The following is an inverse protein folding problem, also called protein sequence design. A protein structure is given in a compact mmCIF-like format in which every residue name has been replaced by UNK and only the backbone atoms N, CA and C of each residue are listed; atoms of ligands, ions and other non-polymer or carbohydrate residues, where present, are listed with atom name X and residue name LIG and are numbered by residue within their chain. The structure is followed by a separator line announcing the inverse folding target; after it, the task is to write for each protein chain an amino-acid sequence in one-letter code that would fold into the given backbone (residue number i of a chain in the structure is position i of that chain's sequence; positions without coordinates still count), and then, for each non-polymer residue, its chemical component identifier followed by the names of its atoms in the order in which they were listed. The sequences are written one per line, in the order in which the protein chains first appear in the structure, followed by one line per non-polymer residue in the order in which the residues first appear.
data_IF_239795970165
#
_entry.id   IF_239795970165
#
_cell.length_a   1.000
_cell.length_b   1.000
_cell.length_c   1.000
_cell.angle_alpha   90.00
_cell.angle_beta   90.00
_cell.angle_gamma   90.00
#
_symmetry.space_group_name_H-M   'P 1'
#
loop_
_entity.id
_entity.type
_entity.pdbx_description
1 polymer ?
#
# COMPACT_ATOMS: atom_id res chain seq x y z
N UNK A 1 -9.20 4.31 -12.37
CA UNK A 1 -9.85 3.97 -11.29
C UNK A 1 -11.03 3.62 -10.79
N UNK A 2 -12.11 3.26 -11.95
CA UNK A 2 -13.37 2.62 -11.60
C UNK A 2 -13.03 1.42 -11.94
N UNK A 3 -12.07 0.90 -13.19
CA UNK A 3 -11.76 -0.46 -13.55
C UNK A 3 -11.50 -1.76 -12.30
N UNK A 4 -10.64 -0.64 -11.54
CA UNK A 4 -9.89 -1.13 -9.99
C UNK A 4 -10.74 -1.51 -9.40
N UNK A 5 -11.77 -0.64 -9.30
CA UNK A 5 -13.06 -0.89 -8.11
C UNK A 5 -13.31 -2.29 -8.00
N UNK A 6 -14.02 -2.27 -9.69
CA UNK A 6 -14.49 -3.57 -10.24
C UNK A 6 -13.50 -4.71 -9.58
N UNK A 7 -12.41 -5.13 -10.10
CA UNK A 7 -11.59 -6.08 -10.46
C UNK A 7 -11.35 -6.37 -8.60
N UNK A 8 -11.22 -5.09 -8.00
CA UNK A 8 -10.81 -5.56 -6.47
C UNK A 8 -12.66 -6.27 -5.63
N UNK A 9 -13.10 -5.68 -6.39
CA UNK A 9 -14.73 -6.27 -5.85
C UNK A 9 -14.96 -7.94 -6.29
N UNK A 10 -14.24 -8.06 -7.69
CA UNK A 10 -14.64 -9.70 -8.16
C UNK A 10 -13.54 -10.32 -7.34
N UNK A 11 -12.53 -10.14 -7.18
CA UNK A 11 -11.26 -10.73 -6.12
C UNK A 11 -11.90 -10.84 -5.16
N UNK A 12 -12.46 -10.30 -4.35
CA UNK A 12 -12.79 -10.30 -3.19
C UNK A 12 -14.13 -11.48 -3.11
N UNK A 13 -15.36 -11.14 -4.09
CA UNK A 13 -16.40 -12.11 -3.76
C UNK A 13 -16.09 -13.53 -4.37
N UNK A 14 -14.69 -13.82 -5.52
CA UNK A 14 -14.46 -14.86 -5.73
C UNK A 14 -13.59 -15.80 -4.82
N UNK A 15 -12.99 -14.83 -3.83
CA UNK A 15 -12.29 -15.32 -2.06
C UNK A 15 -13.21 -16.11 -1.59
N UNK A 16 -14.24 -14.70 -1.53
CA UNK A 16 -15.01 -15.54 -0.18
C UNK A 16 -15.84 -16.49 -0.56
N UNK A 17 -16.13 -16.91 -1.99
CA UNK A 17 -17.17 -18.42 -2.73
C UNK A 17 -15.91 -19.64 -2.59
N UNK A 18 -14.48 -19.28 -2.71
CA UNK A 18 -13.67 -20.50 -2.19
C UNK A 18 -13.55 -20.80 -0.98
N UNK A 19 -13.59 -19.84 0.11
CA UNK A 19 -13.80 -20.46 1.35
C UNK A 19 -14.69 -20.73 1.84
N UNK A 20 -16.12 -20.32 1.67
CA UNK A 20 -17.60 -20.84 1.46
C UNK A 20 -17.73 -22.37 1.18
N UNK A 21 -16.68 -22.74 -0.14
CA UNK A 21 -16.81 -24.12 -0.79
C UNK A 21 -16.21 -24.83 -0.09
N UNK A 22 -15.05 -24.06 1.08
CA UNK A 22 -14.50 -24.94 1.48
C UNK A 22 -14.76 -25.32 3.00
N UNK A 23 -15.56 -24.56 3.69
CA UNK A 23 -16.15 -24.91 4.31
C UNK A 23 -17.54 -25.92 4.20
N UNK A 24 -17.88 -26.07 3.58
CA UNK A 24 -18.60 -27.35 3.11
C UNK A 24 -17.70 -29.61 2.99
N UNK A 25 -16.59 -28.74 2.96
CA UNK A 25 -15.91 -30.22 3.41
C UNK A 25 -15.66 -30.20 4.95
N UNK A 26 -16.25 -29.88 5.88
CA UNK A 26 -16.27 -30.51 7.59
C UNK A 26 -17.29 -31.53 7.24
N UNK A 27 -16.56 -32.44 7.10
CA UNK A 27 -17.42 -33.92 7.40
C UNK A 27 -17.09 -34.01 8.97
N UNK A 28 -18.28 -33.60 10.08
CA UNK A 28 -18.36 -34.09 11.22
C UNK A 28 -18.02 -35.26 11.18
N UNK A 29 -16.97 -35.74 11.83
CA UNK A 29 -16.36 -37.25 12.80
C UNK A 29 -15.97 -36.83 13.98
N UNK A 30 -16.97 -36.55 14.96
CA UNK A 30 -16.96 -37.09 16.55
C UNK A 30 -15.58 -37.51 16.97
N UNK A 31 -14.45 -37.19 16.74
CA UNK A 31 -13.31 -38.06 17.69
C UNK A 31 -13.74 -38.27 19.46
N UNK A 32 -14.59 -39.31 18.99
CA UNK A 32 -14.81 -40.26 20.28
C UNK A 32 -13.78 -40.46 20.74
N UNK A 33 -13.54 -40.30 22.13
CA UNK A 33 -12.49 -40.38 22.62
C UNK A 33 -12.21 -41.58 23.65
N UNK A 34 -12.46 -43.07 23.13
CA UNK A 34 -12.16 -44.20 23.48
C UNK A 34 -10.90 -44.57 24.52
N UNK A 35 -11.51 -44.05 26.10
CA UNK A 35 -10.37 -44.24 26.83
C UNK A 35 -9.82 -45.83 27.06
N UNK A 36 -8.54 -45.49 26.75
CA UNK A 36 -7.93 -46.82 27.11
C UNK A 36 -6.62 -46.06 27.61
N UNK A 37 -6.61 -46.75 28.75
CA UNK A 37 -5.14 -46.62 29.37
C UNK A 37 -3.62 -47.02 29.15
N UNK A 38 -2.70 -46.40 29.13
CA UNK A 38 -1.14 -46.27 28.34
C UNK A 38 -0.62 -45.08 28.96
N UNK A 39 0.23 -45.49 30.43
CA UNK A 39 0.57 -43.92 30.68
C UNK A 39 1.98 -44.09 30.51
N UNK A 40 2.56 -44.10 29.67
CA UNK A 40 4.16 -43.72 29.19
C UNK A 40 4.67 -43.78 27.41
N UNK A 41 4.95 -42.53 27.61
CA UNK A 41 5.80 -42.55 26.29
C UNK A 41 5.59 -40.90 25.36
N UNK A 42 6.49 -39.93 25.16
CA UNK A 42 6.37 -39.00 24.41
C UNK A 42 5.19 -37.64 24.13
N UNK A 43 5.60 -36.52 25.71
CA UNK A 43 6.21 -35.54 25.19
C UNK A 43 5.80 -34.93 24.29
N UNK A 44 5.15 -34.97 23.45
CA UNK A 44 5.16 -33.40 21.84
C UNK A 44 4.85 -31.96 22.71
N UNK A 45 5.18 -31.37 22.92
CA UNK A 45 5.56 -29.64 23.42
C UNK A 45 4.66 -28.89 22.62
N UNK A 46 3.25 -29.42 22.57
CA UNK A 46 1.79 -28.20 22.08
C UNK A 46 0.88 -27.70 23.48
N UNK A 47 1.38 -26.62 23.91
CA UNK A 47 0.87 -25.86 23.11
C UNK A 47 1.97 -24.30 23.85
N UNK A 48 2.55 -23.53 23.35
CA UNK A 48 3.28 -22.30 24.10
C UNK A 48 2.57 -21.28 23.89
N UNK A 49 1.13 -21.56 23.13
CA UNK A 49 0.05 -19.64 23.03
C UNK A 49 -1.41 -20.27 23.27
N UNK A 50 -1.82 -19.31 24.21
CA UNK A 50 -3.25 -19.36 24.18
C UNK A 50 -3.84 -19.67 23.09
N UNK A 51 -5.35 -20.23 22.64
CA UNK A 51 -5.90 -20.62 21.74
C UNK A 51 -6.35 -18.72 20.88
N UNK A 52 -6.14 -17.56 21.87
CA UNK A 52 -6.21 -16.50 21.43
C UNK A 52 -4.46 -15.38 20.93
N UNK A 53 -4.02 -16.67 20.67
CA UNK A 53 -2.77 -15.93 20.57
C UNK A 53 -1.71 -16.77 19.67
N UNK A 54 -2.38 -17.65 18.27
CA UNK A 54 -2.16 -18.04 17.60
C UNK A 54 -1.47 -17.29 16.53
N UNK A 55 -0.14 -17.75 16.41
CA UNK A 55 0.38 -16.60 15.27
C UNK A 55 -0.31 -17.34 13.89
N UNK A 56 -0.81 -16.20 13.07
CA UNK A 56 -1.35 -16.21 11.58
C UNK A 56 -1.04 -14.86 10.84
N UNK A 57 -1.28 -15.21 9.60
CA UNK A 57 -1.08 -14.57 8.53
C UNK A 57 0.75 -14.28 8.44
N UNK A 58 1.42 -15.72 8.04
CA UNK A 58 2.83 -15.47 7.74
C UNK A 58 3.16 -16.20 6.31
N UNK A 59 4.09 -15.58 5.86
CA UNK A 59 4.55 -15.19 4.24
C UNK A 59 5.62 -16.53 4.62
N UNK A 60 6.08 -15.63 5.62
CA UNK A 60 7.82 -17.14 5.59
C UNK A 60 8.43 -16.05 6.61
N UNK A 61 10.15 -17.33 6.93
CA UNK A 61 10.62 -16.75 7.92
C UNK A 61 11.38 -15.45 7.36
N UNK A 62 11.63 -14.41 7.94
CA UNK A 62 12.59 -13.23 7.81
C UNK A 62 14.30 -13.68 8.01
N UNK A 63 14.85 -14.15 6.84
CA UNK A 63 15.96 -14.87 6.96
C UNK A 63 16.18 -15.49 8.31
N UNK A 64 17.53 -15.17 9.01
CA UNK A 64 17.37 -15.60 10.39
C UNK A 64 17.71 -15.00 11.44
N UNK A 65 16.59 -14.25 11.51
CA UNK A 65 16.55 -12.98 12.46
C UNK A 65 15.21 -13.42 13.24
N UNK A 66 15.49 -13.63 14.79
CA UNK A 66 14.65 -13.61 15.99
C UNK A 66 14.40 -12.96 16.86
N UNK A 67 13.49 -12.73 17.34
CA UNK A 67 12.19 -11.77 18.07
C UNK A 67 13.37 -11.38 19.55
N UNK A 68 13.62 -10.49 20.00
CA UNK A 68 14.40 -9.69 20.85
C UNK A 68 13.69 -10.43 22.33
N UNK A 69 12.78 -10.69 22.52
CA UNK A 69 12.11 -11.32 23.70
C UNK A 69 11.95 -12.78 24.14
N UNK A 70 11.53 -13.28 22.85
CA UNK A 70 11.44 -15.05 23.43
C UNK A 70 12.27 -15.22 22.24
N UNK A 71 13.57 -14.89 21.22
CA UNK A 71 13.81 -15.58 20.55
C UNK A 71 13.77 -16.76 19.80
N UNK A 72 12.23 -16.51 19.19
CA UNK A 72 11.81 -17.12 18.19
C UNK A 72 12.11 -16.83 17.00
N UNK A 73 11.89 -17.36 15.84
CA UNK A 73 12.05 -16.64 14.46
C UNK A 73 11.64 -15.77 13.83
N UNK A 74 11.36 -14.66 13.57
CA UNK A 74 10.74 -13.97 13.40
C UNK A 74 9.98 -14.03 11.96
N UNK A 75 9.16 -13.77 11.72
CA UNK A 75 8.60 -14.07 10.41
C UNK A 75 7.64 -12.85 10.23
N UNK A 76 7.73 -13.33 8.67
CA UNK A 76 7.10 -11.92 7.82
C UNK A 76 5.86 -11.93 7.43
N UNK A 77 5.05 -10.51 7.68
CA UNK A 77 3.40 -10.96 8.41
C UNK A 77 2.75 -10.82 6.78
N UNK A 78 1.77 -11.37 6.02
CA UNK A 78 0.91 -10.93 5.43
C UNK A 78 0.05 -9.43 5.11
N UNK A 79 0.59 -8.38 4.84
CA UNK A 79 -0.12 -7.72 5.38
C UNK A 79 -1.20 -6.82 4.06
N UNK A 80 -2.22 -6.00 4.17
CA UNK A 80 -3.11 -5.37 3.10
C UNK A 80 -2.16 -5.07 1.70
N UNK A 81 -2.79 -5.12 0.58
CA UNK A 81 -2.60 -4.47 -0.31
C UNK A 81 -2.52 -2.40 -0.27
N UNK A 82 -1.57 -2.07 -1.01
CA UNK A 82 -1.26 -0.47 -0.60
C UNK A 82 -3.22 0.21 -1.67
N UNK A 83 -2.89 0.79 -1.16
CA UNK A 83 -4.48 1.74 -1.36
C UNK A 83 -3.91 2.67 -2.82
N UNK A 84 -4.58 1.81 -3.94
CA UNK A 84 -4.51 2.66 -5.61
C UNK A 84 -5.18 3.90 -5.31
N UNK A 85 -4.13 4.71 -5.99
CA UNK A 85 -4.51 5.94 -5.75
C UNK A 85 -4.39 6.82 -7.34
N UNK A 86 -5.13 7.70 -7.54
CA UNK A 86 -5.52 8.18 -9.15
C UNK A 86 -4.25 9.50 -8.94
N UNK A 87 -3.66 9.62 -10.31
CA UNK A 87 -3.00 10.60 -10.67
C UNK A 87 -2.93 11.88 -9.76
N UNK A 88 -4.42 12.53 -9.92
CA UNK A 88 -4.93 13.83 -9.32
C UNK A 88 -4.58 13.12 -7.61
N UNK A 89 -4.65 12.64 -6.84
CA UNK A 89 -4.47 12.07 -5.57
C UNK A 89 -3.18 11.75 -5.01
N UNK A 90 -2.35 11.74 -5.99
CA UNK A 90 -0.98 11.43 -5.69
C UNK A 90 -0.24 12.89 -5.78
N UNK A 91 -0.95 13.50 -6.49
CA UNK A 91 -0.14 15.15 -6.47
C UNK A 91 -0.66 15.79 -5.14
N UNK A 92 -2.17 15.78 -4.96
CA UNK A 92 -2.56 16.16 -4.02
C UNK A 92 -1.78 15.81 -2.82
N UNK A 93 -1.41 14.36 -2.46
CA UNK A 93 -0.69 13.79 -1.14
C UNK A 93 0.66 14.38 -1.67
N UNK A 94 1.40 14.41 -2.36
CA UNK A 94 2.97 15.06 -2.64
C UNK A 94 2.67 16.66 -2.06
N UNK A 95 1.78 17.58 -2.41
CA UNK A 95 1.88 18.65 -2.19
C UNK A 95 1.55 18.86 -0.58
N UNK A 96 0.93 18.12 -0.17
CA UNK A 96 0.66 17.97 1.36
C UNK A 96 2.01 17.80 1.86
N UNK A 97 2.65 16.71 1.59
CA UNK A 97 3.70 16.04 2.05
C UNK A 97 5.16 17.18 2.16
N UNK A 98 4.81 18.17 1.00
CA UNK A 98 6.38 19.18 0.80
C UNK A 98 5.81 20.26 1.74
N UNK A 99 4.54 20.76 1.43
CA UNK A 99 3.96 21.46 2.96
C UNK A 99 4.77 21.29 4.37
N UNK A 100 4.70 20.11 4.85
CA UNK A 100 5.12 19.45 5.81
C UNK A 100 6.24 19.73 6.59
N UNK A 101 7.28 20.04 5.38
CA UNK A 101 8.86 19.81 6.01
C UNK A 101 9.18 18.49 6.39
N UNK A 102 10.96 18.84 6.32
CA UNK A 102 11.57 17.34 7.15
C UNK A 102 11.88 17.26 8.09
N UNK A 103 11.52 18.10 9.25
CA UNK A 103 11.80 17.97 10.97
C UNK A 103 10.72 16.91 11.30
N UNK A 104 11.46 16.96 12.45
CA UNK A 104 10.57 15.80 13.67
C UNK A 104 9.43 15.91 13.59
N UNK A 105 8.61 17.63 13.78
CA UNK A 105 7.19 17.24 13.39
C UNK A 105 6.67 16.87 12.19
N UNK A 106 7.47 17.10 11.04
CA UNK A 106 6.95 17.08 10.11
C UNK A 106 6.71 15.80 9.51
N UNK A 107 7.80 14.61 10.05
CA UNK A 107 7.99 13.35 10.28
C UNK A 107 6.68 12.60 10.70
N UNK A 108 6.40 13.00 12.03
CA UNK A 108 5.09 12.74 12.67
C UNK A 108 3.73 13.29 12.17
N UNK A 109 3.56 14.37 11.40
CA UNK A 109 2.32 14.57 11.20
C UNK A 109 2.04 13.59 9.43
N UNK A 110 3.36 13.52 8.99
CA UNK A 110 3.08 12.61 7.81
C UNK A 110 2.76 11.31 8.12
N UNK A 111 3.25 10.27 8.95
CA UNK A 111 2.94 9.10 9.71
C UNK A 111 1.88 9.28 10.71
N UNK A 112 1.01 10.34 11.05
CA UNK A 112 0.16 10.44 10.87
C UNK A 112 -0.93 10.49 9.89
N UNK A 113 -0.34 11.20 8.72
CA UNK A 113 -1.77 10.68 7.46
C UNK A 113 -1.67 9.89 7.11
N UNK A 114 -0.26 8.96 7.37
CA UNK A 114 -0.12 7.34 6.79
C UNK A 114 -0.94 6.35 7.86
N UNK A 115 -1.20 6.89 9.10
CA UNK A 115 -1.62 5.98 10.04
C UNK A 115 -2.50 4.88 9.86
N UNK A 116 -3.55 4.96 8.93
CA UNK A 116 -4.11 3.67 8.80
C UNK A 116 -3.15 2.70 8.10
N UNK A 117 -2.39 3.17 7.01
CA UNK A 117 -1.56 1.79 6.58
C UNK A 117 -0.25 1.39 7.91
N UNK A 118 0.12 2.55 8.47
CA UNK A 118 1.07 2.02 9.79
C UNK A 118 0.15 0.86 10.69
N UNK A 119 -1.29 1.56 11.08
CA UNK A 119 -1.67 0.51 11.94
C UNK A 119 -1.81 -0.63 11.26
N UNK A 120 -2.48 -0.40 10.11
CA UNK A 120 -2.23 -2.26 9.29
C UNK A 120 -1.47 -3.13 9.71
N UNK A 121 -0.64 -2.57 9.63
CA UNK A 121 0.95 -3.38 9.23
C UNK A 121 1.48 -3.65 10.49
N UNK A 122 1.59 -2.78 11.50
CA UNK A 122 2.01 -3.16 12.77
C UNK A 122 0.39 -4.24 13.36
N UNK A 123 -0.80 -4.10 13.20
CA UNK A 123 -1.76 -5.47 13.61
C UNK A 123 -1.23 -6.51 12.96
N UNK A 124 -1.05 -6.71 11.54
CA UNK A 124 -0.60 -7.41 10.94
C UNK A 124 1.03 -8.26 11.42
N UNK A 125 1.81 -7.31 11.84
CA UNK A 125 2.90 -7.88 12.16
C UNK A 125 2.78 -8.66 13.72
N UNK A 126 2.26 -7.99 14.45
CA UNK A 126 2.09 -8.66 15.78
C UNK A 126 0.92 -10.22 15.98
N UNK A 127 0.22 -10.13 14.98
CA UNK A 127 -0.77 -11.43 14.08
C UNK A 127 0.43 -12.46 14.16
N UNK A 128 1.36 -12.46 12.95
CA UNK A 128 2.24 -12.99 12.37
C UNK A 128 3.83 -13.45 13.71
N UNK A 129 3.59 -12.48 14.72
CA UNK A 129 4.82 -12.63 15.68
C UNK A 129 4.39 -12.34 16.91
N UNK A 130 3.88 -13.52 17.48
CA UNK A 130 2.81 -13.47 18.81
C UNK A 130 4.32 -13.08 20.18
N UNK A 131 4.05 -11.73 20.93
CA UNK A 131 4.91 -11.39 21.71
C UNK A 131 6.32 -10.55 21.46
N UNK A 132 6.37 -10.02 19.72
CA UNK A 132 7.19 -9.29 19.39
C UNK A 132 7.31 -7.90 20.20
N UNK A 133 8.20 -7.27 19.94
CA UNK A 133 8.34 -5.86 20.10
C UNK A 133 8.06 -4.57 19.33
N UNK A 134 8.20 -3.78 19.41
CA UNK A 134 8.31 -2.36 18.48
C UNK A 134 9.82 -2.47 17.64
N UNK A 135 10.59 -2.90 17.92
CA UNK A 135 12.20 -2.90 17.78
C UNK A 135 12.13 -3.93 16.72
N UNK A 136 11.48 -5.20 17.11
CA UNK A 136 11.37 -6.50 16.31
C UNK A 136 10.65 -6.01 14.82
N UNK A 137 9.61 -5.12 15.21
CA UNK A 137 8.59 -4.66 14.13
C UNK A 137 9.32 -3.29 13.00
N UNK A 138 10.20 -2.31 14.14
CA UNK A 138 11.34 -1.56 12.79
C UNK A 138 12.11 -2.11 12.26
N UNK A 139 13.28 -3.36 12.93
CA UNK A 139 13.88 -3.92 12.10
C UNK A 139 13.14 -4.77 10.81
N UNK A 140 11.98 -5.03 10.63
CA UNK A 140 11.18 -5.08 9.87
C UNK A 140 11.02 -4.53 8.63
N UNK A 141 9.80 -3.04 9.35
CA UNK A 141 9.26 -2.32 8.40
C UNK A 141 10.76 -0.86 8.44
N UNK A 142 11.29 -0.74 8.96
CA UNK A 142 11.96 0.17 8.64
C UNK A 142 13.02 -0.11 9.28
N UNK A 143 14.74 -1.09 8.48
CA UNK A 143 16.04 -1.17 8.66
C UNK A 143 16.77 0.21 8.61
N UNK A 144 16.42 1.22 8.73
CA UNK A 144 17.15 2.54 8.39
C UNK A 144 16.97 2.88 9.87
N UNK A 145 15.62 2.80 10.52
CA UNK A 145 15.93 3.22 12.13
C UNK A 145 16.30 2.33 12.98
N UNK A 146 17.05 1.13 12.86
CA UNK A 146 17.57 0.12 13.50
C UNK A 146 19.05 0.52 13.68
N UNK A 147 19.66 0.96 14.69
CA UNK A 147 21.45 0.96 14.81
C UNK A 147 21.81 -0.01 15.19
N UNK A 148 22.29 -1.07 14.19
CA UNK A 148 23.17 -2.00 14.75
C UNK A 148 24.32 -1.40 15.78
N UNK A 149 24.22 -2.53 17.09
CA UNK A 149 26.27 -2.27 17.61
C UNK A 149 27.06 -3.28 17.30
N UNK A 150 28.39 -3.15 17.48
CA UNK A 150 29.36 -4.58 17.40
C UNK A 150 29.06 -5.47 18.57
N UNK A 151 27.79 -5.62 19.63
CA UNK A 151 27.92 -6.36 20.55
C UNK A 151 26.66 -7.68 19.79
N UNK A 152 26.99 -8.68 20.33
CA UNK A 152 25.88 -9.38 20.21
C UNK A 152 24.59 -9.83 21.11
N UNK A 153 23.91 -10.19 20.93
CA UNK A 153 22.33 -10.40 21.74
C UNK A 153 22.31 -11.71 22.67
N UNK A 154 21.52 -12.23 22.78
CA UNK A 154 21.37 -13.62 23.97
C UNK A 154 20.86 -14.25 23.08
N UNK A 155 21.08 -14.21 22.00
CA UNK A 155 20.67 -15.17 20.19
C UNK A 155 21.48 -15.37 19.68
N UNK A 156 22.66 -14.63 19.51
CA UNK A 156 23.53 -14.40 18.60
C UNK A 156 23.79 -13.30 17.32
N UNK A 157 22.35 -12.27 17.54
CA UNK A 157 22.77 -11.22 16.47
C UNK A 157 23.50 -10.31 16.62
N UNK A 158 23.35 -9.15 16.27
CA UNK A 158 24.03 -7.99 16.60
C UNK A 158 22.59 -7.15 17.54
N UNK A 159 23.06 -6.93 18.67
CA UNK A 159 22.49 -5.92 19.06
C UNK A 159 22.25 -4.59 18.55
N UNK A 160 21.24 -3.75 18.90
CA UNK A 160 20.55 -2.46 18.19
C UNK A 160 20.09 -1.39 19.61
N UNK A 161 19.53 -0.55 18.98
CA UNK A 161 18.79 0.64 19.40
C UNK A 161 17.68 1.12 18.10
N UNK A 162 16.70 1.89 18.40
CA UNK A 162 16.08 2.65 17.83
C UNK A 162 16.72 3.71 17.67
N UNK A 163 16.58 4.49 16.26
CA UNK A 163 17.06 5.82 15.53
C UNK A 163 16.59 6.94 16.70
N UNK A 164 17.46 7.86 16.63
CA UNK A 164 17.40 9.01 17.67
C UNK A 164 16.08 9.81 17.48
N UNK A 165 15.20 9.31 15.89
CA UNK A 165 14.28 10.22 15.21
C UNK A 165 12.95 8.90 16.33
N UNK A 166 13.34 7.65 16.56
CA UNK A 166 12.20 6.87 16.95
C UNK A 166 12.62 7.07 18.70
N UNK A 167 13.24 8.03 19.30
CA UNK A 167 12.88 8.11 20.66
C UNK A 167 13.05 9.23 21.45
N UNK A 168 11.87 10.00 20.45
CA UNK A 168 11.28 11.32 20.31
C UNK A 168 10.41 11.34 21.83
N UNK A 169 10.12 11.93 22.52
CA UNK A 169 9.14 12.42 23.58
C UNK A 169 7.80 11.97 22.40
N UNK A 170 6.62 11.20 23.56
CA UNK A 170 5.96 11.16 22.92
C UNK A 170 5.59 10.75 21.68
N UNK A 171 6.12 9.89 20.88
CA UNK A 171 6.30 8.99 19.79
C UNK A 171 5.15 8.62 18.78
N UNK A 172 4.52 8.92 18.19
CA UNK A 172 3.27 8.32 17.44
C UNK A 172 3.63 6.82 17.28
N UNK A 173 4.70 6.16 17.03
CA UNK A 173 4.70 4.89 16.37
C UNK A 173 4.65 4.31 17.50
N UNK A 174 5.38 4.49 18.70
CA UNK A 174 5.00 3.56 20.15
C UNK A 174 3.57 3.81 20.66
N UNK A 175 2.99 4.94 20.40
CA UNK A 175 1.49 4.77 20.65
C UNK A 175 0.44 4.17 19.63
N UNK A 176 1.24 4.14 18.19
CA UNK A 176 0.19 3.20 17.12
C UNK A 176 0.44 1.80 17.66
N UNK A 177 1.89 1.64 18.14
CA UNK A 177 2.31 0.02 17.92
C UNK A 177 1.18 -0.51 19.54
N UNK A 178 0.91 0.46 20.60
CA UNK A 178 0.47 0.29 21.84
C UNK A 178 -1.32 -0.20 21.47
N UNK A 179 -1.50 0.88 20.70
CA UNK A 179 -2.80 0.59 20.40
C UNK A 179 -3.33 -0.83 18.96
N UNK A 180 -2.42 -1.16 18.62
CA UNK A 180 -2.50 -1.52 17.24
C UNK A 180 -2.69 -3.36 18.16
N UNK A 181 -4.03 -4.16 17.74
CA UNK A 181 -3.88 -5.68 17.94
C UNK A 181 -3.23 -6.49 17.45
N UNK A 182 -3.41 -7.50 17.61
CA UNK A 182 -2.82 -8.86 16.48
C UNK A 182 -3.82 -9.59 15.86
N UNK A 183 -4.37 -8.55 14.59
CA UNK A 183 -5.27 -9.10 13.70
C UNK A 183 -4.61 -9.47 12.48
N UNK A 184 -4.69 -10.14 12.35
CA UNK A 184 -4.59 -10.93 10.60
C UNK A 184 -5.48 -9.55 9.47
N UNK A 185 -4.26 -9.67 8.68
CA UNK A 185 -4.28 -8.32 7.15
C UNK A 185 -6.51 -8.93 6.72
N UNK A 186 -6.18 -9.93 6.36
CA UNK A 186 -7.99 -10.35 6.16
C UNK A 186 -8.93 -10.37 7.39
N UNK A 187 -8.79 -9.71 8.61
CA UNK A 187 -9.67 -9.74 9.46
C UNK A 187 -9.31 -7.90 9.74
N UNK A 188 -8.53 -7.44 9.39
CA UNK A 188 -8.60 -6.03 9.55
C UNK A 188 -9.80 -4.76 8.76
N UNK A 189 -9.63 -4.09 9.21
CA UNK A 189 -10.29 -3.07 8.60
C UNK A 189 -10.00 -2.86 7.07
N UNK A 190 -10.63 -2.43 6.38
CA UNK A 190 -10.14 -2.29 4.75
C UNK A 190 -9.07 -1.04 4.17
N UNK A 191 -8.17 -0.99 4.14
CA UNK A 191 -7.70 0.26 3.71
C UNK A 191 -8.32 1.15 2.53
N UNK A 192 -8.54 -0.05 1.36
CA UNK A 192 -9.53 0.43 0.36
C UNK A 192 -10.66 -0.10 0.63
N UNK A 193 -11.85 1.07 0.45
CA UNK A 193 -12.96 1.13 -0.50
C UNK A 193 -13.56 1.19 -1.10
N UNK A 194 -13.32 -0.34 -1.90
CA UNK A 194 -14.12 -0.03 -3.63
C UNK A 194 -14.74 0.87 -3.98
N UNK A 195 -16.31 0.37 -2.88
CA UNK A 195 -17.53 0.71 -3.21
C UNK A 195 -17.33 2.38 -2.81
N UNK A 196 -17.13 3.00 -1.86
CA UNK A 196 -17.17 4.35 -1.94
C UNK A 196 -15.70 5.02 -3.19
N UNK A 197 -15.23 4.09 -3.03
CA UNK A 197 -13.83 4.71 -4.67
C UNK A 197 -14.52 4.84 -5.60
N UNK A 198 -15.41 3.50 -6.30
CA UNK A 198 -16.28 3.59 -7.39
C UNK A 198 -17.66 4.59 -7.11
N UNK A 199 -18.07 4.63 -6.39
CA UNK A 199 -19.21 6.18 -5.79
C UNK A 199 -18.59 7.58 -6.32
N UNK A 200 -17.21 7.80 -5.67
CA UNK A 200 -16.33 9.19 -5.99
C UNK A 200 -16.66 9.04 -7.79
N UNK A 201 -15.70 8.00 -8.61
CA UNK A 201 -15.98 8.44 -9.83
C UNK A 201 -17.19 8.59 -10.49
N UNK A 202 -17.96 7.78 -10.00
CA UNK A 202 -19.38 7.89 -10.76
C UNK A 202 -19.98 9.10 -10.68
N UNK A 203 -19.70 9.90 -9.52
CA UNK A 203 -20.22 11.36 -8.90
C UNK A 203 -19.40 12.14 -9.80
N UNK A 204 -18.53 12.05 -9.95
CA UNK A 204 -17.47 12.79 -11.10
C UNK A 204 -18.05 12.92 -12.03
N UNK A 205 -18.17 11.44 -12.87
CA UNK A 205 -18.78 11.19 -14.26
C UNK A 205 -20.10 12.05 -14.23
N UNK A 206 -20.52 11.95 -13.64
CA UNK A 206 -22.12 12.44 -13.39
C UNK A 206 -22.27 14.40 -13.10
N UNK A 207 -21.43 14.74 -12.31
CA UNK A 207 -21.10 16.30 -12.82
C UNK A 207 -20.62 16.77 -13.34
N UNK A 208 -20.02 15.79 -13.76
CA UNK A 208 -19.13 16.61 -15.23
C UNK A 208 -20.17 17.49 -16.28
N UNK A 209 -19.58 18.35 -16.56
CA UNK A 209 -20.46 19.17 -17.41
C UNK A 209 -20.13 19.00 -18.93
N UNK A 210 -20.15 20.01 -20.02
CA UNK A 210 -20.03 19.57 -21.51
C UNK A 210 -18.05 20.54 -21.51
N UNK A 211 -18.20 21.39 -20.77
CA UNK A 211 -16.45 22.54 -21.02
C UNK A 211 -15.56 21.07 -20.37
N UNK A 212 -15.83 20.40 -19.12
CA UNK A 212 -14.84 19.96 -18.70
C UNK A 212 -14.79 18.60 -19.45
N UNK A 213 -15.83 18.09 -20.30
CA UNK A 213 -14.80 17.27 -20.86
C UNK A 213 -14.48 17.62 -22.37
N UNK A 214 -14.59 18.44 -22.65
CA UNK A 214 -13.99 18.98 -24.00
C UNK A 214 -12.46 19.27 -23.44
N UNK A 215 -12.00 19.89 -22.35
CA UNK A 215 -10.98 20.09 -21.71
C UNK A 215 -10.08 18.77 -21.72
N UNK A 216 -10.91 18.39 -20.67
CA UNK A 216 -10.00 16.63 -20.87
C UNK A 216 -10.11 16.01 -22.44
N UNK A 217 -10.48 16.00 -23.25
CA UNK A 217 -10.38 16.04 -24.64
C UNK A 217 -9.32 16.65 -25.27
N UNK A 218 -9.11 17.60 -24.95
CA UNK A 218 -8.19 18.70 -25.66
C UNK A 218 -6.68 17.86 -26.17
N UNK A 219 -6.21 17.83 -25.17
CA UNK A 219 -4.82 16.99 -25.14
C UNK A 219 -4.69 15.94 -25.83
N UNK A 220 -6.04 14.62 -25.91
CA UNK A 220 -5.88 13.94 -27.14
C UNK A 220 -6.11 14.10 -28.46
N UNK A 221 -6.89 15.31 -28.52
CA UNK A 221 -7.45 15.92 -29.54
C UNK A 221 -5.64 16.45 -30.49
N UNK A 222 -5.19 17.25 -29.40
CA UNK A 222 -4.03 18.03 -30.06
C UNK A 222 -3.17 16.64 -29.97
N UNK A 223 -2.63 15.75 -29.42
CA UNK A 223 -2.06 14.66 -30.02
C UNK A 223 -1.85 14.04 -31.35
N UNK A 224 -3.06 13.59 -31.40
CA UNK A 224 -3.83 13.36 -32.95
C UNK A 224 -3.59 14.20 -34.09
N UNK A 225 -3.94 15.61 -33.64
CA UNK A 225 -3.46 16.83 -34.56
C UNK A 225 -1.75 16.78 -34.70
N UNK A 226 -0.89 16.64 -33.75
CA UNK A 226 0.35 16.67 -34.09
C UNK A 226 0.98 15.39 -35.25
N UNK A 227 0.50 13.97 -34.26
CA UNK A 227 0.73 13.12 -35.27
C UNK A 227 0.23 13.18 -36.27
N UNK A 228 -1.24 13.57 -37.13
CA UNK A 228 -1.45 13.24 -38.61
C UNK A 228 -0.52 14.20 -39.01
N UNK A 229 -0.42 15.64 -38.61
CA UNK A 229 0.37 16.40 -39.67
C UNK A 229 2.01 16.18 -39.24
N UNK A 230 2.68 15.50 -38.44
CA UNK A 230 3.86 15.01 -38.52
C UNK A 230 4.11 13.72 -39.46
N UNK A 231 3.00 13.02 -39.74
CA UNK A 231 2.74 12.07 -40.41
C UNK A 231 2.46 12.73 -42.41
N UNK A 232 1.67 13.56 -42.64
CA UNK A 232 1.46 13.95 -43.40
C UNK A 232 3.00 14.70 -44.43
N UNK A 233 4.12 15.29 -42.76
CA UNK A 233 5.00 16.37 -43.51
C UNK A 233 6.34 15.65 -43.59
N UNK A 234 5.94 13.73 -43.05
CA UNK A 234 7.21 12.69 -43.97
C UNK A 234 6.52 12.61 -45.29
N UNK A 235 5.39 12.12 -45.41
CA UNK A 235 4.96 11.61 -46.83
C UNK A 235 5.36 12.96 -48.19
N UNK A 236 4.93 14.22 -47.59
CA UNK A 236 4.88 15.42 -48.96
C UNK A 236 6.17 15.87 -48.97
N UNK A 237 7.43 15.65 -47.89
CA UNK A 237 8.46 16.63 -47.87
C UNK A 237 9.28 16.76 -49.26
N UNK A 238 8.96 15.60 -50.11
CA UNK A 238 10.15 15.46 -51.52
C UNK A 238 8.91 15.95 -52.31
N UNK A 239 7.78 16.27 -52.31
CA UNK A 239 6.60 16.71 -53.34
C UNK A 239 6.21 18.27 -53.25
N UNK A 240 6.39 18.85 -51.80
CA UNK A 240 5.84 20.22 -51.83
C UNK A 240 7.36 20.87 -50.59
N UNK A 241 8.29 20.79 -50.61
CA UNK A 241 9.48 21.52 -50.04
C UNK A 241 9.07 22.87 -49.36
N UNK A 242 8.01 23.66 -50.14
CA UNK A 242 7.88 24.84 -49.10
C UNK A 242 6.86 24.96 -48.18
N UNK A 243 5.87 23.58 -48.19
CA UNK A 243 4.92 22.92 -47.54
C UNK A 243 5.44 22.69 -45.79
N UNK A 244 6.44 22.47 -45.78
CA UNK A 244 7.21 21.67 -44.56
C UNK A 244 7.15 22.76 -44.00
N UNK A 245 7.69 23.56 -44.26
CA UNK A 245 7.89 24.67 -43.22
C UNK A 245 6.85 25.55 -42.33
N UNK A 246 5.54 25.22 -43.14
CA UNK A 246 4.60 25.61 -42.47
C UNK A 246 3.83 24.65 -41.34
N UNK A 247 3.98 23.71 -42.04
CA UNK A 247 3.25 21.79 -41.55
C UNK A 247 4.02 22.38 -40.03
N UNK A 248 5.56 22.15 -39.87
CA UNK A 248 5.92 22.05 -38.93
C UNK A 248 6.14 23.88 -37.75
N UNK A 249 5.42 24.57 -38.58
CA UNK A 249 5.42 26.08 -37.61
C UNK A 249 3.73 25.60 -37.11
N UNK A 250 2.49 24.57 -37.72
CA UNK A 250 1.31 24.31 -37.14
C UNK A 250 1.38 23.30 -36.25
N UNK A 251 2.84 22.29 -36.26
CA UNK A 251 2.90 21.22 -35.60
C UNK A 251 3.43 22.10 -33.94
N UNK A 252 4.09 23.00 -34.22
CA UNK A 252 4.59 23.70 -33.21
C UNK A 252 3.57 24.33 -32.35
N UNK A 253 2.55 25.07 -32.83
CA UNK A 253 1.56 25.97 -32.31
C UNK A 253 0.89 24.68 -31.75
N UNK A 254 0.47 23.81 -32.42
CA UNK A 254 -0.28 22.62 -31.72
C UNK A 254 0.27 22.08 -30.13
N UNK A 255 1.35 22.05 -30.38
CA UNK A 255 2.05 21.19 -29.56
C UNK A 255 1.97 22.34 -27.72
N UNK A 256 2.40 24.19 -28.31
CA UNK A 256 2.06 25.11 -27.42
C UNK A 256 0.55 25.05 -26.65
N UNK A 257 -0.56 24.56 -27.67
CA UNK A 257 -1.73 24.74 -27.01
C UNK A 257 -1.86 23.41 -26.06
N UNK A 258 -1.59 22.36 -26.65
CA UNK A 258 -1.60 20.60 -25.76
C UNK A 258 -0.62 20.85 -23.99
N UNK A 259 0.17 22.21 -24.23
CA UNK A 259 1.21 22.60 -22.83
C UNK A 259 0.54 23.38 -22.16
N UNK A 260 0.20 24.54 -22.97
CA UNK A 260 -0.92 25.71 -22.18
C UNK A 260 -2.05 24.95 -21.21
N UNK A 261 -2.82 24.41 -22.02
CA UNK A 261 -4.00 23.33 -21.32
C UNK A 261 -3.79 22.84 -20.55
N UNK A 262 -2.23 22.02 -20.29
CA UNK A 262 -2.24 21.44 -19.17
C UNK A 262 -1.33 22.55 -17.78
N UNK A 263 -0.91 23.61 -18.33
CA UNK A 263 -0.63 24.74 -17.58
C UNK A 263 -1.68 25.45 -17.06
N UNK A 264 -2.88 25.49 -17.69
CA UNK A 264 -3.95 26.27 -17.16
C UNK A 264 -4.62 25.60 -15.95
N UNK A 265 -4.52 24.05 -15.93
CA UNK A 265 -4.97 23.68 -14.71
C UNK A 265 -4.49 23.60 -13.38
N UNK A 266 -3.26 24.35 -13.43
CA UNK A 266 -2.69 25.05 -12.03
C UNK A 266 -2.90 26.05 -11.72
N UNK A 267 -4.01 26.86 -12.57
CA UNK A 267 -4.06 28.89 -12.28
C UNK A 267 -5.63 28.53 -11.33
N UNK A 268 -6.25 27.05 -11.92
CA UNK A 268 -7.77 27.62 -10.98
C UNK A 268 -7.70 26.72 -9.85
N UNK A 269 -6.58 26.08 -9.43
CA UNK A 269 -6.44 25.81 -7.62
C UNK A 269 -6.09 26.81 -6.82
N UNK A 270 -6.03 28.05 -7.14
CA UNK A 270 -5.84 29.26 -6.34
C UNK A 270 -7.05 30.38 -5.93
N UNK A 271 -8.49 30.19 -6.46
CA UNK A 271 -9.31 31.04 -5.30
C UNK A 271 -10.06 30.33 -4.50
#
# INVERSE_FOLDING_TARGET
MLNCCIERKQSRENTALNFDSAEGSSTDEEEFFDCADNPDEENKRKEKYSLWNQPVGRLGKFNDLKLLRTGDPLYIPVTQEPVPKSEDQLEEDTDVLMKLGSDAQGSELRAKMMSASLLSDMESFKAANPGSVLEDFIRWYSPRDWIESEDLDEWGQKKGQLSSRMMIEDNFWVQTWESAKPVPAHRQKRLFDDTREAEKVLHFLDSTNLCQICEMLIPVLCHIAIYRLAEECRQISHELPDSVDRLRALIKSAERISREIVASKFLDVQI
#
